data_IF_540982487650
#
_entry.id   IF_540982487650
#
_cell.length_a   1.000
_cell.length_b   1.000
_cell.length_c   1.000
_cell.angle_alpha   90.00
_cell.angle_beta   90.00
_cell.angle_gamma   90.00
#
_symmetry.space_group_name_H-M   'P 1'
#
loop_
_entity.id
_entity.type
_entity.pdbx_description
1 polymer ?
#
# COMPACT_ATOMS: atom_id res chain seq x y z
N UNK A 1 11.06 -33.75 -35.55
CA UNK A 1 12.10 -33.59 -34.50
C UNK A 1 12.38 -31.87 -34.55
N UNK A 2 11.06 -31.25 -34.18
CA UNK A 2 10.73 -30.01 -33.74
C UNK A 2 10.66 -29.13 -32.89
N UNK A 3 11.94 -28.87 -32.49
CA UNK A 3 12.45 -27.99 -31.18
C UNK A 3 11.87 -27.02 -31.07
N UNK A 4 11.13 -26.48 -31.28
CA UNK A 4 10.34 -25.13 -30.92
C UNK A 4 10.98 -24.20 -29.57
N UNK A 5 11.98 -23.50 -30.21
CA UNK A 5 12.62 -22.73 -29.56
C UNK A 5 11.73 -21.82 -28.64
N UNK A 6 11.30 -21.65 -27.32
CA UNK A 6 10.57 -21.22 -26.34
C UNK A 6 11.61 -19.60 -26.66
N UNK A 7 11.34 -18.62 -27.11
CA UNK A 7 12.17 -17.84 -26.87
C UNK A 7 11.39 -17.48 -25.81
N UNK A 8 12.94 -17.12 -24.29
CA UNK A 8 12.41 -16.75 -22.91
C UNK A 8 12.38 -15.25 -23.35
N UNK A 9 11.19 -14.68 -22.63
CA UNK A 9 10.81 -13.53 -22.67
C UNK A 9 11.35 -12.63 -22.07
N UNK A 10 12.83 -12.25 -22.16
CA UNK A 10 13.69 -11.60 -21.34
C UNK A 10 13.11 -10.16 -21.04
N UNK A 11 12.47 -10.00 -19.52
CA UNK A 11 11.68 -8.64 -19.28
C UNK A 11 12.78 -7.53 -19.28
N UNK A 12 12.38 -6.64 -19.97
CA UNK A 12 12.96 -5.72 -20.34
C UNK A 12 13.80 -5.06 -18.97
N UNK A 13 15.10 -4.90 -19.24
CA UNK A 13 16.17 -4.47 -17.24
C UNK A 13 14.61 -2.96 -17.72
N UNK A 14 14.29 -2.69 -16.27
CA UNK A 14 13.65 -1.56 -15.79
C UNK A 14 14.86 -0.07 -16.19
N UNK A 15 14.25 0.77 -16.85
CA UNK A 15 15.62 1.98 -17.01
C UNK A 15 15.30 2.97 -15.13
N UNK A 16 16.88 3.76 -14.95
CA UNK A 16 16.51 4.02 -14.09
C UNK A 16 15.32 4.86 -13.74
N UNK A 17 14.97 5.76 -14.47
CA UNK A 17 13.91 6.65 -14.33
C UNK A 17 12.27 5.52 -13.50
N UNK A 18 12.38 4.47 -14.33
CA UNK A 18 11.43 3.69 -13.89
C UNK A 18 11.44 2.70 -12.23
N UNK A 19 12.55 3.05 -12.13
CA UNK A 19 13.31 2.30 -10.70
C UNK A 19 12.86 3.21 -9.48
N UNK A 20 12.94 4.71 -9.97
CA UNK A 20 12.62 5.64 -8.79
C UNK A 20 10.97 6.21 -8.96
N UNK A 21 10.14 5.64 -10.05
CA UNK A 21 8.79 6.68 -10.08
C UNK A 21 8.11 5.68 -9.06
N UNK A 22 7.78 7.03 -7.98
CA UNK A 22 6.66 6.89 -6.92
C UNK A 22 5.55 5.84 -7.22
N UNK A 23 5.17 4.99 -6.84
CA UNK A 23 3.45 3.99 -7.38
C UNK A 23 2.40 4.73 -7.08
N UNK A 24 2.63 5.94 -6.44
CA UNK A 24 1.40 7.04 -6.42
C UNK A 24 1.32 7.99 -7.46
N UNK A 25 2.29 7.62 -8.08
CA UNK A 25 2.81 8.70 -9.61
C UNK A 25 2.21 7.78 -10.47
N UNK A 26 2.49 6.77 -10.80
CA UNK A 26 2.29 5.67 -11.55
C UNK A 26 0.58 5.54 -11.32
N UNK A 27 -0.22 5.20 -10.32
CA UNK A 27 -1.79 4.81 -9.97
C UNK A 27 -2.15 6.12 -10.23
N UNK A 28 -1.97 6.99 -10.27
CA UNK A 28 -2.60 8.21 -10.50
C UNK A 28 -2.76 8.48 -12.00
N UNK A 29 -1.30 8.27 -13.07
CA UNK A 29 -1.33 8.19 -14.36
C UNK A 29 -2.37 7.06 -15.08
N UNK A 30 -2.54 5.99 -14.44
CA UNK A 30 -2.80 4.81 -14.39
C UNK A 30 -4.73 4.98 -14.76
N UNK A 31 -4.90 5.96 -14.38
CA UNK A 31 -6.58 6.54 -14.24
C UNK A 31 -7.29 6.50 -12.97
N UNK A 32 -6.46 6.73 -11.81
CA UNK A 32 -7.20 6.94 -10.38
C UNK A 32 -8.64 7.46 -10.33
N UNK A 33 -9.88 7.02 -10.31
CA UNK A 33 -11.46 7.71 -10.36
C UNK A 33 -11.84 7.91 -9.29
N UNK A 34 -12.84 8.83 -9.04
CA UNK A 34 -13.44 9.31 -8.48
C UNK A 34 -14.59 7.75 -7.70
N UNK A 35 -14.29 7.15 -8.36
CA UNK A 35 -14.87 5.17 -7.46
C UNK A 35 -14.06 4.54 -6.81
N UNK A 36 -12.56 4.92 -7.04
CA UNK A 36 -11.79 4.20 -6.53
C UNK A 36 -11.27 4.90 -5.42
N UNK A 37 -11.42 6.95 -5.26
CA UNK A 37 -11.55 7.28 -3.86
C UNK A 37 -12.41 7.32 -3.21
N UNK A 38 -14.24 7.13 -3.84
CA UNK A 38 -15.07 6.43 -3.04
C UNK A 38 -14.67 5.09 -1.85
N UNK A 39 -14.07 4.16 -2.60
CA UNK A 39 -13.98 2.79 -2.40
C UNK A 39 -12.66 3.22 -1.47
N UNK A 40 -11.64 3.90 -1.68
CA UNK A 40 -10.54 3.77 -0.22
C UNK A 40 -11.22 4.33 1.03
N UNK A 41 -11.68 5.55 0.44
CA UNK A 41 -12.38 6.28 1.62
C UNK A 41 -13.09 5.53 2.95
N UNK A 42 -14.05 4.50 2.28
CA UNK A 42 -14.97 3.68 2.79
C UNK A 42 -13.77 2.83 3.48
N UNK A 43 -12.91 2.02 3.06
CA UNK A 43 -11.99 1.31 3.51
C UNK A 43 -11.17 1.82 4.49
N UNK A 44 -10.70 3.29 4.20
CA UNK A 44 -9.77 3.76 4.86
C UNK A 44 -10.16 4.46 6.60
N UNK A 45 -11.74 4.47 6.41
CA UNK A 45 -12.59 4.60 7.87
C UNK A 45 -12.58 3.33 8.59
N UNK A 46 -13.35 2.43 7.60
CA UNK A 46 -13.41 1.08 8.30
C UNK A 46 -11.95 0.48 9.13
N UNK A 47 -10.99 0.81 8.76
CA UNK A 47 -9.50 0.39 9.28
C UNK A 47 -9.09 1.22 10.17
N UNK A 48 -9.15 2.43 10.31
CA UNK A 48 -9.33 3.40 11.32
C UNK A 48 -10.08 3.02 12.62
N UNK A 49 -11.51 3.01 12.41
CA UNK A 49 -12.12 2.58 13.44
C UNK A 49 -11.81 1.26 13.92
N UNK A 50 -11.41 0.20 13.51
CA UNK A 50 -10.37 -1.25 13.89
C UNK A 50 -9.39 -0.23 14.84
N UNK A 51 -8.27 0.22 13.85
CA UNK A 51 -6.97 0.98 14.37
C UNK A 51 -6.74 1.43 15.65
N UNK A 52 -7.86 2.47 15.64
CA UNK A 52 -7.54 3.08 17.17
C UNK A 52 -7.54 2.62 18.45
N UNK A 53 -8.87 1.57 18.25
CA UNK A 53 -8.73 0.62 19.67
C UNK A 53 -7.93 -0.69 20.19
N UNK A 54 -7.09 -0.74 18.95
CA UNK A 54 -6.71 -1.84 18.85
C UNK A 54 -4.89 -1.08 19.31
N UNK A 55 -4.50 0.22 18.81
CA UNK A 55 -2.99 0.61 18.92
C UNK A 55 -3.33 1.41 20.62
N UNK A 56 -4.29 1.82 21.15
CA UNK A 56 -4.77 2.08 22.76
C UNK A 56 -3.99 0.77 22.98
N UNK A 57 -4.62 -0.36 22.73
CA UNK A 57 -4.59 -1.61 23.88
C UNK A 57 -3.13 -1.91 23.58
N UNK A 58 -2.48 -2.14 22.58
CA UNK A 58 -1.14 -2.18 22.33
C UNK A 58 -0.23 -1.30 23.32
N UNK A 59 -0.51 0.02 23.65
CA UNK A 59 0.17 1.00 24.13
C UNK A 59 0.34 0.19 25.65
N UNK A 60 -1.13 -0.10 26.10
CA UNK A 60 -1.37 -0.46 27.75
C UNK A 60 0.00 -1.72 27.80
N UNK A 61 -0.75 -2.46 26.57
CA UNK A 61 0.02 -3.88 27.20
C UNK A 61 1.73 -3.48 27.04
N UNK A 62 2.03 -2.80 26.73
CA UNK A 62 3.62 -2.42 26.59
C UNK A 62 3.63 -1.64 28.00
N UNK A 63 2.82 -1.28 28.90
CA UNK A 63 3.28 -0.69 29.46
C UNK A 63 3.64 1.03 29.63
N UNK A 64 2.93 1.63 28.53
CA UNK A 64 2.88 3.52 28.59
C UNK A 64 1.11 3.52 28.30
N UNK A 65 1.43 5.31 28.11
CA UNK A 65 -0.26 5.74 28.26
C UNK A 65 -1.03 5.18 26.97
N UNK A 66 -1.96 5.08 26.95
CA UNK A 66 -2.51 4.94 25.87
C UNK A 66 -2.42 6.27 24.43
N UNK A 67 -2.13 7.18 24.88
CA UNK A 67 -2.03 8.14 23.74
C UNK A 67 -1.10 8.37 22.88
N UNK A 68 0.37 7.43 23.49
CA UNK A 68 1.30 6.62 22.70
C UNK A 68 1.20 5.84 21.95
N UNK A 69 -0.48 5.17 21.98
CA UNK A 69 -0.77 4.00 20.79
C UNK A 69 -1.11 5.36 19.98
N UNK A 70 -1.92 6.18 20.31
CA UNK A 70 -2.38 6.82 18.94
C UNK A 70 -1.24 7.69 17.98
N UNK A 71 -0.48 8.29 19.06
CA UNK A 71 0.63 9.08 18.08
C UNK A 71 1.38 7.90 17.13
N UNK A 72 1.54 6.68 17.59
CA UNK A 72 2.10 6.03 16.50
C UNK A 72 1.62 5.43 15.64
N UNK A 73 0.05 5.31 15.83
CA UNK A 73 -0.64 4.93 14.50
C UNK A 73 -0.74 5.33 13.17
N UNK A 74 -0.22 6.68 13.11
CA UNK A 74 -0.15 7.38 12.11
C UNK A 74 1.31 8.04 11.14
#
# INVERSE_FOLDING_TARGET
MHRTQRAIHQPAQPTFSELFTPKLATVLREGYTSEHFKADAIAGLTVAIVALPLSMAIAIASGVSPERGLYTSI
#
